data_IF_482434982807
#
_entry.id   IF_482434982807
#
_cell.length_a   1.000
_cell.length_b   1.000
_cell.length_c   1.000
_cell.angle_alpha   90.00
_cell.angle_beta   90.00
_cell.angle_gamma   90.00
#
_symmetry.space_group_name_H-M   'P 1'
#
loop_
_entity.id
_entity.type
_entity.pdbx_description
1 polymer ?
#
# COMPACT_ATOMS: atom_id res chain seq x y z
N UNK A 1 -2.43 9.21 3.05
CA UNK A 1 -2.59 8.31 1.72
C UNK A 1 -3.11 6.71 1.97
N UNK A 2 -4.18 6.68 0.83
CA UNK A 2 -4.41 5.28 0.97
C UNK A 2 -4.42 4.55 -0.24
N UNK A 3 -3.49 3.63 -0.05
CA UNK A 3 -3.38 1.95 -1.31
C UNK A 3 -4.09 1.41 -1.26
N UNK A 4 -5.04 0.90 -2.47
CA UNK A 4 -5.97 -0.03 -3.05
C UNK A 4 -5.18 -0.86 -3.80
N UNK A 5 -5.22 -1.82 -3.67
CA UNK A 5 -4.33 -3.05 -4.29
C UNK A 5 -5.12 -4.55 -3.86
N UNK A 6 -4.39 -5.71 -4.91
CA UNK A 6 -4.62 -6.83 -4.57
C UNK A 6 -4.36 -7.70 -2.93
N UNK A 7 -4.42 -8.45 -2.86
CA UNK A 7 -4.51 -9.14 -1.77
C UNK A 7 -3.22 -9.75 -1.71
N UNK A 8 -2.07 -9.67 -2.41
CA UNK A 8 -1.10 -10.29 -3.01
C UNK A 8 -0.33 -9.53 -2.43
N UNK A 9 -0.20 -8.21 -2.85
CA UNK A 9 0.51 -7.17 -3.26
C UNK A 9 0.50 -6.28 -1.95
N UNK A 10 -0.41 -6.56 -1.06
CA UNK A 10 -0.89 -5.87 0.42
C UNK A 10 -0.30 -6.60 1.15
N UNK A 11 -0.15 -8.23 0.94
CA UNK A 11 0.67 -8.80 1.60
C UNK A 11 2.40 -8.80 1.70
N UNK A 12 3.00 -8.56 0.20
CA UNK A 12 4.09 -8.21 -0.27
C UNK A 12 4.37 -7.35 0.40
N UNK A 13 3.77 -5.94 0.89
CA UNK A 13 3.53 -4.64 1.61
C UNK A 13 3.72 -4.82 3.24
N UNK A 14 3.11 -5.88 3.48
CA UNK A 14 3.30 -5.91 5.18
C UNK A 14 4.19 -6.79 5.28
N UNK A 15 4.91 -7.80 4.81
CA UNK A 15 5.87 -8.64 5.33
C UNK A 15 7.17 -8.24 4.31
N UNK A 16 7.07 -8.67 3.08
CA UNK A 16 8.77 -8.49 2.47
C UNK A 16 9.22 -6.67 2.53
N UNK A 17 8.13 -6.05 2.03
CA UNK A 17 8.60 -4.52 1.66
C UNK A 17 8.18 -3.56 2.94
N UNK A 18 7.96 -4.24 3.89
CA UNK A 18 7.58 -3.62 5.17
C UNK A 18 8.23 -2.11 5.58
N UNK A 19 9.39 -2.32 5.43
CA UNK A 19 10.36 -1.21 5.77
C UNK A 19 10.38 -0.35 4.88
N UNK A 20 10.45 -0.80 3.53
CA UNK A 20 10.05 0.82 2.06
C UNK A 20 8.95 1.01 2.48
N UNK A 21 8.10 0.86 3.25
CA UNK A 21 6.62 1.78 3.23
C UNK A 21 6.95 2.32 4.43
N UNK A 22 7.19 1.56 5.50
CA UNK A 22 7.66 2.40 6.70
C UNK A 22 8.29 4.32 6.33
N UNK A 23 9.74 3.51 5.71
CA UNK A 23 10.29 4.68 5.03
C UNK A 23 9.66 5.63 4.18
N UNK A 24 9.11 5.51 3.57
CA UNK A 24 7.91 5.97 2.26
C UNK A 24 6.98 6.85 3.06
N UNK A 25 6.36 6.57 4.20
CA UNK A 25 5.69 7.35 5.04
C UNK A 25 6.33 8.19 5.77
N UNK A 26 7.13 8.00 6.73
CA UNK A 26 8.12 8.88 6.68
C UNK A 26 8.83 10.21 6.31
N UNK A 27 8.94 10.02 4.78
CA UNK A 27 9.54 10.51 4.20
C UNK A 27 8.60 11.45 3.77
N UNK A 28 7.26 11.26 3.19
CA UNK A 28 6.39 11.89 3.58
C UNK A 28 5.65 12.65 4.04
N UNK A 29 5.93 12.45 6.04
CA UNK A 29 5.47 12.78 6.59
C UNK A 29 3.26 12.74 7.12
N UNK A 30 3.48 11.70 6.48
CA UNK A 30 2.11 11.20 6.52
C UNK A 30 1.92 9.45 6.78
N UNK A 31 0.88 9.04 7.77
CA UNK A 31 0.78 7.86 7.68
C UNK A 31 0.07 7.24 5.99
N UNK A 32 0.39 6.17 6.15
CA UNK A 32 -0.23 5.23 4.83
C UNK A 32 -0.85 3.71 5.21
N UNK A 33 -2.03 4.22 4.61
CA UNK A 33 -3.06 2.86 5.25
C UNK A 33 -3.45 1.86 3.93
N UNK A 34 -2.80 0.92 3.99
CA UNK A 34 -3.51 0.12 2.89
C UNK A 34 -4.99 -0.92 3.42
N UNK A 35 -5.44 -0.67 1.83
CA UNK A 35 -6.61 -1.40 1.96
C UNK A 35 -6.58 -2.65 0.46
N UNK A 36 -7.01 -3.82 0.78
CA UNK A 36 -7.05 -4.71 0.25
C UNK A 36 -8.32 -4.28 -1.26
N UNK A 37 -8.56 -4.89 -2.11
CA UNK A 37 -9.39 -4.81 -3.52
C UNK A 37 -9.50 -5.68 -3.86
N UNK A 38 -10.70 -6.83 -3.72
CA UNK A 38 -10.92 -7.69 -4.17
C UNK A 38 -11.20 -8.21 -5.62
N UNK A 39 -11.39 -6.96 -6.44
CA UNK A 39 -11.24 -6.93 -7.97
C UNK A 39 -10.31 -6.76 -8.98
N UNK A 40 -9.03 -6.40 -7.93
CA UNK A 40 -7.76 -6.07 -8.45
C UNK A 40 -7.05 -7.03 -8.52
N UNK A 41 -6.43 -7.38 -9.31
CA UNK A 41 -5.47 -8.02 -10.35
C UNK A 41 -4.22 -7.48 -9.84
N UNK A 42 -3.10 -7.66 -9.09
CA UNK A 42 -1.36 -7.19 -9.33
C UNK A 42 -1.10 -6.28 -9.63
N UNK A 43 -2.04 -6.01 -10.53
CA UNK A 43 -0.94 -4.80 -11.84
C UNK A 43 -1.70 -3.56 -11.57
N UNK A 44 -3.09 -3.77 -11.15
CA UNK A 44 -4.07 -2.80 -10.83
C UNK A 44 -4.00 -2.24 -8.92
N UNK A 45 -3.26 -1.10 -8.99
CA UNK A 45 -3.47 -0.52 -7.69
C UNK A 45 -3.68 1.28 -7.77
N UNK A 46 -4.83 1.82 -6.81
CA UNK A 46 -5.26 2.88 -6.88
C UNK A 46 -4.49 3.87 -5.43
N UNK A 47 -4.10 5.18 -5.72
CA UNK A 47 -3.62 6.21 -4.53
C UNK A 47 -4.66 6.92 -4.28
N UNK A 48 -5.40 7.39 -3.01
CA UNK A 48 -6.04 7.70 -2.62
C UNK A 48 -5.05 9.20 -1.54
N UNK A 49 -5.53 10.44 -2.10
CA UNK A 49 -4.83 10.99 -1.33
C UNK A 49 -6.14 11.55 -0.38
N UNK A 50 -6.12 11.90 0.80
CA UNK A 50 -7.09 12.43 2.02
C UNK A 50 -6.28 13.57 2.73
#
# INVERSE_FOLDING_TARGET
FRILASQSVIDMFLDEESQSLAGLGDFIAKPISLQVETLYTQEQFDIVLI
#
